data_IF_012276590157
#
_entry.id   IF_012276590157
#
_cell.length_a   1.000
_cell.length_b   1.000
_cell.length_c   1.000
_cell.angle_alpha   90.00
_cell.angle_beta   90.00
_cell.angle_gamma   90.00
#
_symmetry.space_group_name_H-M   'P 1'
#
loop_
_entity.id
_entity.type
_entity.pdbx_description
1 polymer ?
#
# COMPACT_ATOMS: atom_id res chain seq x y z
N UNK A 1 86.21 37.04 51.53
CA UNK A 1 85.90 38.36 52.13
C UNK A 1 84.27 39.00 51.32
N UNK A 2 83.32 39.65 51.87
CA UNK A 2 82.91 38.56 52.82
C UNK A 2 81.92 37.90 52.60
N UNK A 3 81.59 36.55 52.41
CA UNK A 3 80.83 35.81 53.37
C UNK A 3 79.34 35.92 53.24
N UNK A 4 78.37 34.53 53.28
CA UNK A 4 78.86 33.32 53.40
C UNK A 4 77.61 32.34 53.21
N UNK A 5 77.64 30.86 52.41
CA UNK A 5 76.60 30.00 52.90
C UNK A 5 75.72 29.68 52.97
N UNK A 6 74.88 28.98 52.11
CA UNK A 6 74.68 27.63 52.33
C UNK A 6 74.06 27.35 53.68
N UNK A 7 72.51 27.07 53.39
CA UNK A 7 71.90 25.39 53.02
C UNK A 7 70.47 25.42 53.31
N UNK A 8 69.59 24.85 52.12
CA UNK A 8 69.09 23.57 52.62
C UNK A 8 69.02 22.48 50.95
N UNK A 9 69.33 21.12 51.62
CA UNK A 9 69.32 20.35 50.39
C UNK A 9 68.43 19.44 50.10
N UNK A 10 68.39 18.29 49.77
CA UNK A 10 67.87 17.94 47.92
C UNK A 10 66.34 16.67 47.67
N UNK A 11 66.42 15.89 46.30
CA UNK A 11 65.55 14.90 46.64
C UNK A 11 64.06 14.95 45.75
N UNK A 12 63.96 15.22 44.49
CA UNK A 12 64.12 13.78 43.30
C UNK A 12 62.85 12.56 43.89
N UNK A 13 62.12 12.48 43.17
CA UNK A 13 61.54 10.93 42.93
C UNK A 13 59.96 11.37 43.51
N UNK A 14 58.64 10.95 43.09
CA UNK A 14 58.07 9.62 42.22
C UNK A 14 56.81 10.71 41.44
N UNK A 15 56.51 9.86 40.41
CA UNK A 15 55.09 10.42 39.47
C UNK A 15 54.41 9.08 40.78
N UNK A 16 53.54 9.06 41.36
CA UNK A 16 52.54 8.36 41.47
C UNK A 16 50.92 9.12 40.98
N UNK A 17 50.06 8.70 39.60
CA UNK A 17 48.84 8.27 39.41
C UNK A 17 47.81 8.37 40.86
N UNK A 18 47.21 9.21 40.64
CA UNK A 18 45.94 9.21 41.78
C UNK A 18 44.80 10.08 40.78
N UNK A 19 43.97 8.61 39.43
CA UNK A 19 42.72 8.68 39.19
C UNK A 19 41.98 9.88 40.00
N UNK A 20 41.70 10.54 38.94
CA UNK A 20 40.45 10.98 38.50
C UNK A 20 38.87 10.06 38.35
N UNK A 21 38.48 9.72 39.90
CA UNK A 21 37.79 9.00 39.83
C UNK A 21 36.37 9.63 39.63
N UNK A 22 36.19 9.85 38.02
CA UNK A 22 34.68 10.33 38.00
C UNK A 22 34.12 9.61 37.95
N UNK A 23 33.04 9.50 38.96
CA UNK A 23 31.92 8.62 39.38
C UNK A 23 30.89 8.80 38.46
N UNK A 24 31.60 8.40 37.34
CA UNK A 24 29.72 8.84 36.52
C UNK A 24 29.01 7.08 37.05
N UNK A 25 27.93 8.25 37.46
CA UNK A 25 27.25 7.28 38.03
C UNK A 25 26.39 6.43 36.94
N UNK A 26 26.30 5.26 36.84
CA UNK A 26 26.00 4.25 35.84
C UNK A 26 24.74 4.71 35.55
N UNK A 27 23.91 5.73 34.95
CA UNK A 27 22.25 6.05 35.14
C UNK A 27 21.68 5.34 33.76
N UNK A 28 22.46 3.64 33.49
CA UNK A 28 21.86 3.14 32.39
C UNK A 28 19.99 2.72 32.78
N UNK A 29 19.77 2.31 34.58
CA UNK A 29 19.01 1.86 34.86
C UNK A 29 17.68 3.03 34.79
N UNK A 30 18.18 4.18 34.86
CA UNK A 30 17.64 5.46 34.86
C UNK A 30 17.00 5.94 33.58
N UNK A 31 17.74 5.32 31.98
CA UNK A 31 17.25 5.81 31.03
C UNK A 31 16.87 4.70 30.22
N UNK A 32 16.75 3.84 30.99
CA UNK A 32 15.68 2.54 30.30
C UNK A 32 14.60 2.05 29.64
N UNK A 33 13.93 2.75 30.51
CA UNK A 33 12.44 3.22 30.32
C UNK A 33 12.03 4.51 28.59
N UNK A 34 13.68 5.22 28.75
CA UNK A 34 13.47 5.76 27.59
C UNK A 34 13.90 5.42 26.21
N UNK A 35 14.97 4.50 26.36
CA UNK A 35 15.63 3.65 25.25
C UNK A 35 15.19 2.66 24.79
N UNK A 36 14.59 1.51 26.15
CA UNK A 36 13.80 0.24 25.45
C UNK A 36 13.17 0.14 24.65
N UNK A 37 12.19 1.08 23.97
CA UNK A 37 11.82 0.84 22.55
C UNK A 37 12.30 0.88 21.75
N UNK A 38 13.60 1.87 21.51
CA UNK A 38 14.35 1.98 20.61
C UNK A 38 15.49 0.40 20.58
N UNK A 39 15.91 0.30 21.84
CA UNK A 39 16.86 -1.60 21.97
C UNK A 39 15.81 -2.44 21.23
N UNK A 40 14.54 -2.11 21.59
CA UNK A 40 13.55 -3.38 20.67
C UNK A 40 13.55 -3.12 19.37
N UNK A 41 13.11 -2.20 18.77
CA UNK A 41 13.24 -1.99 17.24
C UNK A 41 14.54 -2.49 16.59
N UNK A 42 15.99 -2.00 17.65
CA UNK A 42 17.71 -2.83 16.73
C UNK A 42 17.80 -3.75 16.88
N UNK A 43 17.16 -4.80 18.41
CA UNK A 43 16.66 -6.24 18.16
C UNK A 43 16.38 -6.75 17.28
N UNK A 44 15.05 -6.84 17.04
CA UNK A 44 14.11 -7.33 15.97
C UNK A 44 14.63 -6.87 14.70
N UNK A 45 15.30 -5.79 14.38
CA UNK A 45 15.98 -5.52 13.32
C UNK A 45 17.41 -6.17 12.97
N UNK A 46 17.82 -6.43 13.97
CA UNK A 46 19.42 -7.09 13.64
C UNK A 46 19.17 -8.83 13.69
N UNK A 47 18.07 -9.27 14.29
CA UNK A 47 17.51 -10.62 13.64
C UNK A 47 16.56 -11.12 12.85
N UNK A 48 15.76 -9.99 12.39
CA UNK A 48 15.02 -10.70 11.58
C UNK A 48 15.20 -9.71 10.18
N UNK A 49 15.52 -8.91 9.89
CA UNK A 49 15.72 -8.20 8.50
C UNK A 49 16.47 -8.56 8.17
N UNK A 50 16.31 -8.40 6.38
CA UNK A 50 16.70 -9.19 5.16
C UNK A 50 18.68 -8.65 5.10
N UNK A 51 18.69 -6.95 5.39
CA UNK A 51 19.65 -6.30 5.12
C UNK A 51 20.25 -6.14 6.56
N UNK A 52 19.66 -6.88 7.92
CA UNK A 52 20.72 -6.72 8.80
C UNK A 52 22.37 -6.18 8.70
N UNK A 53 23.10 -6.72 8.10
CA UNK A 53 24.64 -6.93 7.82
C UNK A 53 24.71 -4.93 7.33
N UNK A 54 23.88 -4.00 6.49
CA UNK A 54 23.64 -3.36 5.42
C UNK A 54 23.12 -2.13 7.08
N UNK A 55 22.73 -2.56 7.94
CA UNK A 55 22.22 -1.53 9.20
C UNK A 55 23.54 -0.95 9.24
N UNK A 56 23.39 0.51 9.53
CA UNK A 56 24.66 1.41 10.73
C UNK A 56 25.02 0.24 11.89
N UNK A 57 26.43 0.76 12.34
CA UNK A 57 26.94 0.41 13.34
C UNK A 57 26.06 0.48 14.63
N UNK A 58 26.15 -0.06 15.46
CA UNK A 58 25.00 0.03 16.76
C UNK A 58 25.60 1.21 17.40
N UNK A 59 26.53 2.15 17.48
CA UNK A 59 26.93 3.49 18.15
C UNK A 59 26.47 4.39 17.50
N UNK A 60 25.78 4.63 16.59
CA UNK A 60 25.24 5.60 15.45
C UNK A 60 23.89 5.93 16.13
N UNK A 61 22.95 5.17 16.28
CA UNK A 61 21.52 5.43 16.90
C UNK A 61 21.58 6.17 18.55
N UNK A 62 20.61 7.26 18.14
CA UNK A 62 20.42 8.50 19.33
C UNK A 62 19.06 7.60 19.75
N UNK A 63 19.32 6.99 20.93
CA UNK A 63 17.76 6.04 21.66
C UNK A 63 16.86 6.98 21.81
N UNK A 64 16.86 8.25 21.74
CA UNK A 64 15.56 9.29 22.71
C UNK A 64 14.70 9.32 21.18
N UNK A 65 14.77 8.76 20.35
CA UNK A 65 13.83 9.12 18.91
C UNK A 65 12.46 8.36 18.73
N UNK A 66 11.95 8.98 18.11
CA UNK A 66 10.28 8.61 17.75
C UNK A 66 10.75 7.45 16.95
N UNK A 67 9.88 6.47 17.17
CA UNK A 67 10.00 4.94 16.43
C UNK A 67 10.44 5.31 14.86
N UNK A 68 9.88 6.20 14.19
CA UNK A 68 9.68 6.39 12.97
C UNK A 68 11.36 7.02 12.60
N UNK A 69 11.54 8.42 13.18
CA UNK A 69 13.06 8.39 13.08
C UNK A 69 13.90 7.33 13.54
N UNK A 70 13.84 6.64 14.59
CA UNK A 70 14.83 5.63 14.71
C UNK A 70 14.88 4.63 13.54
N UNK A 71 13.90 4.27 13.33
CA UNK A 71 13.73 3.41 11.91
C UNK A 71 14.09 3.91 10.67
N UNK A 72 14.30 5.34 10.15
CA UNK A 72 14.39 6.22 9.18
C UNK A 72 16.42 6.22 9.11
N UNK A 73 17.02 6.30 10.23
CA UNK A 73 18.28 5.86 11.06
C UNK A 73 18.90 4.76 10.34
N UNK A 74 18.39 3.45 10.63
CA UNK A 74 18.62 2.04 11.07
C UNK A 74 18.41 1.57 9.78
N UNK A 75 17.79 1.28 9.07
CA UNK A 75 17.59 0.64 8.11
C UNK A 75 18.50 0.97 6.87
N UNK A 76 18.87 -0.08 6.03
CA UNK A 76 19.83 0.03 4.52
C UNK A 76 19.47 0.91 3.70
N UNK A 77 20.42 1.61 3.01
CA UNK A 77 20.17 2.22 1.99
C UNK A 77 19.43 1.70 0.62
N UNK A 78 19.11 0.53 0.34
CA UNK A 78 17.61 -0.22 -0.33
C UNK A 78 16.61 0.34 0.63
N UNK A 79 16.14 0.59 1.47
CA UNK A 79 15.06 -0.09 2.17
C UNK A 79 14.24 1.81 1.68
N UNK A 80 13.75 1.65 0.72
CA UNK A 80 13.37 2.87 0.54
C UNK A 80 12.21 3.22 0.69
N UNK A 81 11.51 3.25 2.04
CA UNK A 81 10.84 3.81 2.65
C UNK A 81 9.49 2.17 2.82
N UNK A 82 9.77 0.88 2.44
CA UNK A 82 9.55 -0.46 2.68
C UNK A 82 9.46 -0.96 4.40
N UNK A 83 10.56 -0.66 5.06
CA UNK A 83 10.22 -0.74 6.18
C UNK A 83 9.42 0.36 7.01
N UNK A 84 8.67 0.37 8.28
CA UNK A 84 7.28 1.15 8.68
C UNK A 84 7.09 1.08 9.87
N UNK A 85 6.91 1.96 10.57
CA UNK A 85 5.89 1.77 12.17
C UNK A 85 4.59 2.16 11.58
N UNK A 86 3.65 1.19 11.38
CA UNK A 86 2.26 1.94 12.18
C UNK A 86 1.67 1.83 13.68
N UNK A 87 1.01 2.82 13.59
CA UNK A 87 -0.16 2.29 15.37
C UNK A 87 -0.34 1.51 15.52
N UNK A 88 -0.67 1.22 16.57
CA UNK A 88 -1.50 -0.42 16.86
C UNK A 88 -2.89 0.46 17.52
N UNK A 89 -4.02 -0.19 16.79
CA UNK A 89 -4.97 0.70 17.01
C UNK A 89 -5.93 -0.38 17.44
N UNK A 90 -7.02 0.03 18.40
CA UNK A 90 -7.91 -1.33 18.71
C UNK A 90 -8.66 -1.21 17.81
N UNK A 91 -9.17 0.11 17.32
CA UNK A 91 -10.24 -0.16 15.87
C UNK A 91 -9.74 1.15 14.79
N UNK A 92 -10.09 0.91 13.64
CA UNK A 92 -9.72 1.71 12.91
C UNK A 92 -10.36 3.33 13.03
N UNK A 93 -9.59 4.42 12.44
CA UNK A 93 -9.85 5.55 12.70
C UNK A 93 -11.15 5.67 12.42
N UNK A 94 -12.20 6.71 12.74
CA UNK A 94 -13.29 6.96 12.26
C UNK A 94 -13.05 7.57 11.01
N UNK A 95 -13.82 7.36 9.72
CA UNK A 95 -13.99 8.35 8.89
C UNK A 95 -15.27 8.24 8.18
N UNK A 96 -15.71 8.76 7.22
CA UNK A 96 -16.94 9.18 5.94
C UNK A 96 -16.60 7.77 5.19
N UNK A 97 -15.40 7.03 4.70
CA UNK A 97 -15.63 5.86 3.90
C UNK A 97 -15.34 6.37 2.46
N UNK A 98 -14.92 7.53 1.94
CA UNK A 98 -14.64 7.70 0.69
C UNK A 98 -12.79 8.12 0.84
N UNK A 99 -12.46 8.28 -0.57
CA UNK A 99 -10.92 8.76 -0.54
C UNK A 99 -11.03 9.64 -1.36
N UNK A 100 -10.48 10.88 -1.89
CA UNK A 100 -10.56 11.51 -2.68
C UNK A 100 -9.35 12.73 -3.23
N UNK A 101 -9.32 13.68 -4.38
CA UNK A 101 -8.25 14.13 -4.78
C UNK A 101 -9.10 15.78 -5.25
N UNK A 102 -8.30 16.87 -4.45
CA UNK A 102 -8.60 18.10 -4.57
C UNK A 102 -8.34 18.69 -5.62
N UNK A 103 -9.38 19.72 -6.59
CA UNK A 103 -8.94 20.50 -7.72
C UNK A 103 -9.18 21.84 -7.61
N UNK A 104 -8.72 22.84 -7.77
CA UNK A 104 -9.10 23.94 -7.90
C UNK A 104 -10.14 24.60 -8.44
N UNK A 105 -11.18 25.44 -7.76
CA UNK A 105 -12.22 25.75 -8.25
C UNK A 105 -11.80 26.80 -9.29
N UNK A 106 -12.19 27.14 -10.38
CA UNK A 106 -11.96 28.41 -11.97
C UNK A 106 -12.28 29.24 -11.00
N UNK A 107 -11.65 30.38 -11.08
CA UNK A 107 -11.32 31.92 -10.77
C UNK A 107 -12.33 32.12 -8.86
N UNK A 108 -11.98 31.00 -8.17
CA UNK A 108 -11.73 30.48 -6.35
C UNK A 108 -9.98 30.21 -6.18
N UNK A 109 -9.87 31.47 -5.52
CA UNK A 109 -7.80 31.21 -4.98
C UNK A 109 -7.90 30.30 -3.83
N UNK A 110 -9.12 30.10 -3.27
CA UNK A 110 -8.68 29.22 -1.89
C UNK A 110 -9.33 28.13 -1.95
N UNK A 111 -10.54 27.81 -2.98
CA UNK A 111 -11.72 27.03 -3.00
C UNK A 111 -11.37 25.91 -3.94
N UNK A 112 -11.49 24.75 -3.35
CA UNK A 112 -11.52 23.23 -4.18
C UNK A 112 -12.45 22.34 -4.04
N UNK A 113 -12.68 21.46 -5.18
CA UNK A 113 -13.93 20.67 -5.69
C UNK A 113 -12.79 19.24 -4.84
N UNK A 114 -13.57 18.50 -4.65
CA UNK A 114 -13.04 17.36 -3.96
C UNK A 114 -13.87 15.88 -5.05
N UNK A 115 -12.68 15.65 -6.01
CA UNK A 115 -13.16 14.47 -7.02
C UNK A 115 -12.89 13.13 -5.80
N UNK A 116 -13.81 12.22 -5.56
CA UNK A 116 -14.23 11.03 -5.24
C UNK A 116 -13.37 9.72 -5.94
N UNK A 117 -12.72 8.95 -5.43
CA UNK A 117 -11.97 8.29 -6.23
C UNK A 117 -12.31 6.78 -5.56
N UNK A 118 -12.89 6.71 -4.27
CA UNK A 118 -13.18 5.50 -3.54
C UNK A 118 -14.04 5.83 -2.55
N UNK A 119 -15.35 4.71 -2.73
CA UNK A 119 -16.24 4.65 -1.47
C UNK A 119 -16.53 3.42 -0.72
N UNK A 120 -16.18 3.49 0.61
CA UNK A 120 -16.24 1.65 1.02
C UNK A 120 -17.42 1.40 0.94
N UNK A 121 -18.05 0.16 0.74
CA UNK A 121 -19.36 -0.36 0.88
C UNK A 121 -20.12 -0.33 2.40
N UNK A 122 -21.28 0.05 2.64
CA UNK A 122 -21.28 0.10 3.94
C UNK A 122 -21.47 1.39 4.96
N UNK A 123 -20.63 2.32 4.16
CA UNK A 123 -20.09 3.54 4.47
C UNK A 123 -21.21 4.93 5.15
N UNK A 124 -20.95 6.05 5.91
CA UNK A 124 -21.44 6.87 5.19
C UNK A 124 -21.99 7.49 4.32
N UNK A 125 -20.48 7.62 3.24
CA UNK A 125 -20.19 8.04 2.09
C UNK A 125 -21.20 7.05 1.03
N UNK A 126 -21.49 6.11 1.34
CA UNK A 126 -22.59 5.23 0.53
C UNK A 126 -23.79 5.28 0.86
N UNK A 127 -23.96 5.48 1.92
CA UNK A 127 -25.46 6.31 2.47
C UNK A 127 -25.99 7.52 1.91
N UNK A 128 -24.79 8.27 2.06
CA UNK A 128 -25.19 9.77 0.74
C UNK A 128 -25.14 10.02 -0.36
N UNK A 129 -25.66 8.30 -0.93
CA UNK A 129 -25.34 7.59 -2.40
C UNK A 129 -24.25 8.67 -3.49
N UNK A 130 -22.98 8.70 -2.44
CA UNK A 130 -21.59 9.26 -3.19
C UNK A 130 -21.61 7.51 -3.92
N UNK A 131 -20.06 8.01 -4.76
CA UNK A 131 -19.86 7.14 -6.03
C UNK A 131 -18.25 7.95 -6.53
N UNK A 132 -17.95 6.95 -6.94
CA UNK A 132 -16.30 7.05 -7.86
C UNK A 132 -16.87 7.97 -8.56
N UNK A 133 -15.89 9.33 -8.87
CA UNK A 133 -16.44 10.27 -9.99
C UNK A 133 -17.47 11.36 -9.60
N UNK A 134 -18.29 11.43 -8.68
CA UNK A 134 -19.25 12.62 -8.09
C UNK A 134 -18.16 13.55 -7.40
N UNK A 135 -18.30 14.60 -7.42
CA UNK A 135 -17.39 15.65 -6.87
C UNK A 135 -18.17 16.51 -5.55
N UNK A 136 -17.57 16.45 -4.25
CA UNK A 136 -18.37 17.52 -3.27
C UNK A 136 -17.37 18.48 -3.73
N UNK A 137 -18.20 19.10 -3.63
CA UNK A 137 -18.28 21.21 -3.95
C UNK A 137 -18.57 22.06 -2.69
N UNK A 138 -19.23 21.67 -1.95
CA UNK A 138 -19.13 22.22 -0.40
C UNK A 138 -19.51 21.52 0.55
N UNK A 139 -19.52 21.78 1.82
CA UNK A 139 -19.42 21.29 2.76
C UNK A 139 -20.52 22.34 4.00
N UNK A 140 -21.74 22.19 4.33
CA UNK A 140 -22.34 23.02 5.23
C UNK A 140 -22.34 24.78 4.30
N UNK A 141 -22.46 24.60 3.11
CA UNK A 141 -23.11 25.93 2.44
C UNK A 141 -21.46 26.43 2.47
N UNK A 142 -20.63 25.59 2.93
CA UNK A 142 -19.20 26.86 2.61
C UNK A 142 -18.29 25.63 1.44
N UNK A 143 -17.04 26.67 1.27
CA UNK A 143 -16.13 26.04 0.68
C UNK A 143 -15.38 24.83 0.56
N UNK A 144 -14.83 24.06 0.38
CA UNK A 144 -13.77 23.05 0.69
C UNK A 144 -12.39 23.98 0.19
N UNK A 145 -11.47 24.59 1.62
CA UNK A 145 -10.16 25.11 1.74
C UNK A 145 -9.29 24.12 2.48
N UNK A 146 -7.70 24.33 2.30
CA UNK A 146 -6.73 23.67 2.72
C UNK A 146 -6.49 23.94 4.21
N UNK A 147 -7.67 24.60 4.84
CA UNK A 147 -7.88 24.56 6.00
C UNK A 147 -8.76 23.77 6.61
N UNK A 148 -9.71 23.26 6.15
CA UNK A 148 -10.72 22.83 6.51
C UNK A 148 -10.86 20.94 5.69
N UNK A 149 -9.93 21.24 4.76
CA UNK A 149 -9.57 19.62 4.41
C UNK A 149 -10.16 18.31 5.20
N UNK A 150 -9.10 18.67 6.05
CA UNK A 150 -9.68 16.97 7.38
C UNK A 150 -10.84 17.22 7.54
N UNK A 151 -12.02 18.12 7.44
CA UNK A 151 -13.23 17.24 7.53
C UNK A 151 -14.12 16.53 6.59
N UNK A 152 -13.14 16.67 5.88
CA UNK A 152 -13.48 15.54 4.68
C UNK A 152 -13.38 13.99 5.06
N UNK A 153 -12.41 13.62 5.96
CA UNK A 153 -11.81 12.72 6.78
C UNK A 153 -13.23 12.13 7.47
N UNK A 154 -13.56 13.36 8.45
CA UNK A 154 -14.30 12.44 9.29
C UNK A 154 -14.86 13.88 10.51
N UNK A 155 -15.88 13.39 11.42
CA UNK A 155 -16.90 14.31 11.66
C UNK A 155 -18.43 14.15 12.17
N UNK A 156 -19.16 14.95 12.45
CA UNK A 156 -20.40 14.74 12.49
C UNK A 156 -21.40 15.04 11.05
N UNK A 157 -22.72 14.82 11.28
CA UNK A 157 -23.25 14.95 9.66
C UNK A 157 -23.04 16.16 9.20
N UNK A 158 -22.60 15.96 7.37
CA UNK A 158 -22.87 17.06 6.92
C UNK A 158 -23.82 17.31 5.86
N UNK A 159 -23.97 18.31 5.43
CA UNK A 159 -24.76 18.90 3.66
C UNK A 159 -23.47 18.91 3.34
N UNK A 160 -23.84 18.47 1.97
CA UNK A 160 -22.62 18.23 0.84
C UNK A 160 -23.53 18.74 -0.26
N UNK A 161 -22.91 19.86 -1.43
CA UNK A 161 -23.66 20.19 -2.85
C UNK A 161 -22.63 19.27 -3.40
N UNK A 162 -22.97 18.43 -4.11
CA UNK A 162 -22.28 17.39 -5.44
C UNK A 162 -22.53 17.80 -6.60
N UNK A 163 -21.21 17.86 -7.83
CA UNK A 163 -21.40 17.93 -8.66
C UNK A 163 -20.41 16.82 -9.57
N UNK A 164 -20.50 16.72 -10.89
CA UNK A 164 -20.02 15.76 -12.03
C UNK A 164 -19.10 17.08 -12.88
N UNK A 165 -18.40 15.96 -13.32
CA UNK A 165 -17.61 16.87 -14.52
C UNK A 165 -18.42 16.44 -16.20
N UNK A 166 -18.78 17.46 -16.77
CA UNK A 166 -19.13 17.60 -18.03
C UNK A 166 -18.13 18.16 -19.18
N UNK A 167 -18.29 17.74 -20.15
CA UNK A 167 -17.59 18.56 -21.34
C UNK A 167 -19.10 19.32 -22.15
N UNK A 168 -18.50 20.13 -22.42
CA UNK A 168 -19.63 21.24 -23.31
C UNK A 168 -18.81 21.41 -24.53
N UNK A 169 -19.16 21.12 -25.94
CA UNK A 169 -18.93 21.73 -27.20
C UNK A 169 -19.73 22.80 -27.12
N UNK A 170 -18.35 23.64 -27.38
CA UNK A 170 -18.83 25.52 -28.00
C UNK A 170 -19.38 25.29 -29.39
N UNK A 171 -19.57 26.50 -29.74
CA UNK A 171 -20.36 26.49 -31.06
C UNK A 171 -19.28 26.58 -32.06
N UNK A 172 -18.09 27.07 -31.49
CA UNK A 172 -16.62 27.05 -32.53
C UNK A 172 -16.10 25.74 -32.54
N UNK A 173 -16.63 24.92 -31.99
CA UNK A 173 -16.18 23.57 -31.91
C UNK A 173 -15.20 23.14 -31.16
N UNK A 174 -14.68 24.36 -29.64
CA UNK A 174 -13.80 23.66 -28.36
C UNK A 174 -14.80 23.52 -27.50
N UNK A 175 -13.97 22.14 -27.07
CA UNK A 175 -14.28 21.43 -26.19
C UNK A 175 -14.27 22.00 -24.56
N UNK A 176 -15.07 22.56 -23.52
CA UNK A 176 -14.68 23.16 -22.19
C UNK A 176 -15.56 21.97 -21.62
N UNK A 177 -14.37 22.18 -20.51
CA UNK A 177 -14.81 21.10 -19.14
C UNK A 177 -14.77 21.75 -18.03
N UNK A 178 -15.75 21.21 -17.15
CA UNK A 178 -15.86 21.81 -15.77
C UNK A 178 -16.84 20.38 -14.85
N UNK A 179 -16.31 21.11 -14.14
CA UNK A 179 -17.51 20.32 -12.58
C UNK A 179 -18.72 21.24 -12.33
N UNK A 180 -20.32 20.44 -12.64
CA UNK A 180 -21.34 21.35 -12.13
C UNK A 180 -21.95 20.48 -11.38
N UNK A 181 -22.99 21.76 -11.03
CA UNK A 181 -23.27 20.67 -9.70
C UNK A 181 -24.76 20.16 -10.05
N UNK A 182 -25.05 19.17 -9.52
CA UNK A 182 -25.77 17.90 -9.80
C UNK A 182 -27.27 17.87 -8.64
N UNK A 183 -26.77 18.21 -7.51
CA UNK A 183 -27.80 18.19 -6.62
C UNK A 183 -27.25 18.10 -5.09
N UNK A 184 -27.83 18.52 -3.65
CA UNK A 184 -27.39 18.13 -2.32
C UNK A 184 -27.43 16.80 -1.77
N UNK A 185 -26.83 16.25 -0.87
CA UNK A 185 -27.33 14.99 -0.33
C UNK A 185 -26.54 15.69 1.27
N UNK A 186 -27.40 14.57 2.38
CA UNK A 186 -27.14 14.11 3.70
C UNK A 186 -25.58 13.23 3.88
N UNK A 187 -24.87 13.85 4.58
CA UNK A 187 -23.86 12.49 4.32
C UNK A 187 -23.87 12.29 6.46
N UNK A 188 -24.12 11.10 6.82
CA UNK A 188 -24.14 10.67 8.13
C UNK A 188 -22.67 11.18 8.47
N UNK A 189 -22.78 11.06 10.02
CA UNK A 189 -21.74 11.36 10.80
C UNK A 189 -20.34 10.15 10.58
N UNK A 190 -19.07 10.29 10.40
CA UNK A 190 -18.08 9.37 10.42
C UNK A 190 -17.86 7.93 11.70
N UNK A 191 -17.87 6.68 11.38
CA UNK A 191 -17.61 6.05 11.74
C UNK A 191 -16.80 5.29 11.95
N UNK A 192 -16.55 4.12 12.65
CA UNK A 192 -15.20 2.81 12.30
C UNK A 192 -15.85 2.04 11.28
N UNK A 193 -15.04 2.11 9.71
CA UNK A 193 -14.84 1.00 8.96
C UNK A 193 -14.83 -0.19 8.55
N UNK A 194 -15.11 -1.00 8.47
CA UNK A 194 -13.84 -2.20 7.82
C UNK A 194 -14.41 -2.51 6.26
N UNK A 195 -13.25 -2.05 5.27
CA UNK A 195 -13.30 -1.71 3.88
C UNK A 195 -12.93 -3.53 3.66
N UNK A 196 -13.73 -4.03 2.90
CA UNK A 196 -13.58 -5.25 2.39
C UNK A 196 -12.49 -5.54 1.11
N UNK A 197 -11.65 -6.18 1.12
CA UNK A 197 -10.86 -6.88 -0.60
C UNK A 197 -11.42 -6.77 -1.66
N UNK A 198 -12.60 -7.81 -1.64
CA UNK A 198 -13.19 -7.78 -3.22
C UNK A 198 -14.75 -6.54 -3.15
N UNK A 199 -13.93 -5.24 -3.76
CA UNK A 199 -14.62 -3.64 -3.86
C UNK A 199 -15.80 -4.15 -5.02
N UNK A 200 -15.43 -4.54 -5.68
CA UNK A 200 -16.35 -4.75 -7.17
C UNK A 200 -15.87 -6.13 -7.79
N UNK A 201 -17.13 -6.75 -8.30
CA UNK A 201 -16.72 -7.89 -9.21
C UNK A 201 -17.77 -8.02 -10.22
N UNK A 202 -17.43 -8.20 -11.70
CA UNK A 202 -18.64 -8.21 -12.44
C UNK A 202 -18.21 -8.90 -13.48
N UNK A 203 -18.90 -9.58 -14.73
CA UNK A 203 -19.24 -10.56 -15.73
C UNK A 203 -19.37 -9.64 -17.16
N UNK A 204 -18.71 -9.24 -17.51
CA UNK A 204 -18.77 -8.10 -18.74
C UNK A 204 -18.97 -9.23 -20.15
N UNK A 205 -20.01 -8.81 -20.80
CA UNK A 205 -19.79 -9.62 -22.37
C UNK A 205 -19.57 -8.65 -23.27
N UNK A 206 -18.29 -8.65 -24.11
CA UNK A 206 -17.44 -7.82 -24.74
C UNK A 206 -16.98 -8.56 -25.93
N UNK A 207 -17.26 -8.58 -27.17
CA UNK A 207 -17.08 -8.68 -28.54
C UNK A 207 -17.18 -10.20 -28.63
N UNK A 208 -17.91 -11.06 -27.89
CA UNK A 208 -18.01 -12.00 -28.29
C UNK A 208 -16.92 -12.97 -26.87
N UNK A 209 -16.45 -12.22 -26.14
CA UNK A 209 -15.42 -12.34 -24.74
C UNK A 209 -16.79 -12.66 -23.79
N UNK A 210 -16.18 -12.92 -22.80
CA UNK A 210 -16.81 -13.23 -21.55
C UNK A 210 -15.43 -12.33 -20.52
N UNK A 211 -15.44 -11.19 -20.09
CA UNK A 211 -14.43 -10.42 -19.44
C UNK A 211 -14.88 -10.89 -18.05
N UNK A 212 -14.15 -11.76 -16.96
CA UNK A 212 -14.29 -10.85 -15.56
C UNK A 212 -13.35 -10.11 -15.16
N UNK A 213 -14.26 -9.16 -14.54
CA UNK A 213 -13.58 -8.11 -14.01
C UNK A 213 -13.57 -7.94 -12.43
N UNK A 214 -12.49 -7.79 -11.71
CA UNK A 214 -12.43 -7.52 -10.21
C UNK A 214 -11.78 -6.65 -9.83
N UNK A 215 -12.05 -5.81 -8.75
CA UNK A 215 -11.10 -4.91 -8.02
C UNK A 215 -11.32 -5.05 -6.64
N UNK A 216 -9.88 -5.73 -6.51
CA UNK A 216 -9.11 -6.20 -5.50
C UNK A 216 -8.62 -5.35 -4.66
N UNK A 217 -8.95 -5.16 -3.52
CA UNK A 217 -8.15 -3.68 -2.80
C UNK A 217 -6.91 -4.02 -2.07
N UNK A 218 -7.16 -5.26 -1.51
CA UNK A 218 -6.13 -5.68 -0.22
C UNK A 218 -6.16 -7.03 -0.32
N UNK A 219 -4.71 -7.02 0.25
CA UNK A 219 -4.47 -8.75 0.35
C UNK A 219 -4.29 -9.37 1.73
N UNK A 220 -6.19 -9.23 2.11
CA UNK A 220 -6.18 -9.42 3.48
C UNK A 220 -6.94 -10.72 3.37
N UNK A 221 -6.97 -11.53 4.66
CA UNK A 221 -7.62 -13.05 4.70
C UNK A 221 -8.58 -12.95 5.23
N UNK A 222 -8.90 -12.14 6.43
CA UNK A 222 -10.33 -11.96 6.97
C UNK A 222 -10.28 -10.56 8.11
N UNK A 223 -11.27 -10.20 8.93
CA UNK A 223 -10.86 -8.99 9.75
C UNK A 223 -10.48 -9.42 10.84
N UNK A 224 -10.45 -10.52 11.19
CA UNK A 224 -9.45 -11.00 11.79
C UNK A 224 -8.23 -11.77 11.48
N UNK A 225 -7.23 -11.73 13.01
CA UNK A 225 -5.68 -13.15 12.29
C UNK A 225 -6.26 -14.36 11.67
N UNK A 226 -7.11 -14.72 12.21
CA UNK A 226 -7.27 -16.41 11.83
C UNK A 226 -8.49 -16.74 10.68
N UNK A 227 -8.96 -15.40 10.47
CA UNK A 227 -10.51 -15.31 9.63
C UNK A 227 -9.89 -15.81 8.41
N UNK A 228 -10.64 -16.49 7.41
CA UNK A 228 -10.81 -16.67 5.96
C UNK A 228 -11.56 -16.05 5.07
N UNK A 229 -12.58 -15.38 5.65
CA UNK A 229 -13.83 -14.27 5.15
C UNK A 229 -13.41 -13.92 3.86
N UNK A 230 -12.47 -13.11 3.83
CA UNK A 230 -12.20 -12.05 2.51
C UNK A 230 -11.63 -13.62 1.69
N UNK A 231 -10.89 -14.13 2.10
CA UNK A 231 -10.77 -15.26 0.95
C UNK A 231 -11.54 -16.26 0.60
N UNK A 232 -12.74 -16.55 1.29
CA UNK A 232 -13.59 -17.03 0.87
C UNK A 232 -14.78 -16.53 0.15
N UNK A 233 -14.85 -15.07 0.31
CA UNK A 233 -15.61 -13.77 -0.74
C UNK A 233 -14.75 -13.67 -2.39
N UNK A 234 -13.34 -13.85 -2.17
CA UNK A 234 -12.46 -13.89 -3.43
C UNK A 234 -12.75 -15.58 -4.00
N UNK A 235 -12.70 -16.74 -3.28
CA UNK A 235 -12.95 -17.54 -3.93
C UNK A 235 -14.94 -17.81 -4.40
N UNK A 236 -15.60 -17.42 -3.81
CA UNK A 236 -16.85 -16.75 -4.44
C UNK A 236 -17.13 -16.45 -5.47
N UNK A 237 -16.36 -15.01 -5.81
CA UNK A 237 -16.53 -14.52 -6.79
C UNK A 237 -15.59 -15.35 -8.31
N UNK A 238 -14.39 -16.31 -7.92
CA UNK A 238 -14.05 -17.13 -8.67
C UNK A 238 -14.79 -18.13 -9.58
N UNK A 239 -15.53 -18.55 -8.60
CA UNK A 239 -16.58 -19.62 -8.88
C UNK A 239 -17.77 -19.05 -9.70
N UNK A 240 -18.24 -17.63 -9.81
CA UNK A 240 -19.27 -17.04 -10.30
C UNK A 240 -18.20 -16.39 -11.59
N UNK A 241 -16.96 -16.61 -11.39
CA UNK A 241 -16.47 -16.41 -13.04
C UNK A 241 -16.59 -17.32 -13.73
N UNK A 242 -16.23 -18.30 -12.93
CA UNK A 242 -16.27 -19.87 -13.91
C UNK A 242 -17.62 -20.68 -14.29
N UNK A 243 -18.71 -20.27 -13.36
CA UNK A 243 -20.07 -20.18 -13.93
C UNK A 243 -20.62 -19.52 -15.26
N UNK A 244 -20.19 -18.39 -14.84
CA UNK A 244 -20.12 -17.12 -16.04
C UNK A 244 -19.64 -17.83 -17.56
N UNK A 245 -18.44 -18.62 -17.01
CA UNK A 245 -17.89 -18.59 -18.20
C UNK A 245 -16.76 -17.88 -19.17
N UNK A 246 -15.88 -17.16 -17.95
CA UNK A 246 -15.16 -15.79 -18.28
C UNK A 246 -13.83 -16.82 -19.02
N UNK A 247 -13.67 -16.08 -20.02
CA UNK A 247 -12.44 -16.44 -20.63
C UNK A 247 -11.40 -15.36 -20.88
N UNK A 248 -11.52 -14.48 -20.42
CA UNK A 248 -10.47 -13.03 -20.21
C UNK A 248 -11.14 -12.22 -18.70
N UNK A 249 -9.83 -11.79 -18.24
CA UNK A 249 -9.91 -11.14 -17.33
C UNK A 249 -9.13 -9.94 -16.80
N UNK A 250 -9.84 -9.01 -16.72
CA UNK A 250 -9.62 -7.29 -16.01
C UNK A 250 -9.24 -7.48 -14.29
N UNK A 251 -8.38 -7.68 -13.58
CA UNK A 251 -7.51 -7.60 -12.09
C UNK A 251 -7.14 -6.14 -12.42
N UNK A 252 -8.31 -5.65 -10.99
CA UNK A 252 -8.11 -3.80 -11.18
C UNK A 252 -7.30 -3.85 -9.68
N UNK A 253 -6.05 -3.61 -9.24
CA UNK A 253 -5.10 -3.34 -8.10
C UNK A 253 -4.77 -2.01 -8.58
N UNK A 254 -5.40 -1.07 -8.91
CA UNK A 254 -4.81 0.51 -8.99
C UNK A 254 -4.86 1.29 -8.26
N UNK A 255 -5.25 0.74 -7.01
CA UNK A 255 -4.91 1.60 -4.95
C UNK A 255 -4.79 -0.22 -4.37
N UNK A 256 -4.78 -1.06 -4.48
CA UNK A 256 -4.22 -2.04 -3.78
C UNK A 256 -2.54 -1.80 -3.05
N UNK A 257 -2.82 -1.79 -2.00
CA UNK A 257 -1.25 -1.32 -1.09
C UNK A 257 -0.27 -2.57 -0.98
N UNK A 258 -1.10 -3.68 -1.26
CA UNK A 258 -0.10 -5.30 -0.89
C UNK A 258 -1.52 -5.70 0.57
N UNK A 259 0.12 -6.65 1.06
CA UNK A 259 -0.74 -7.56 2.42
C UNK A 259 -0.33 -8.62 2.33
N UNK A 260 -1.00 -9.60 2.73
CA UNK A 260 -0.48 -11.40 2.55
C UNK A 260 -0.09 -11.79 1.42
N UNK A 261 0.93 -12.65 1.84
CA UNK A 261 1.15 -13.65 0.45
C UNK A 261 0.85 -14.44 0.00
N UNK A 262 0.08 -15.18 1.42
CA UNK A 262 -1.04 -16.59 1.09
C UNK A 262 -1.97 -16.08 0.29
N UNK A 263 -2.86 -14.84 0.35
CA UNK A 263 -3.87 -14.37 -0.31
C UNK A 263 -3.15 -13.72 -1.80
N UNK A 264 -2.21 -13.90 -1.79
CA UNK A 264 -2.02 -13.79 -3.61
C UNK A 264 -1.28 -14.51 -3.79
N UNK A 265 -0.60 -15.71 -3.45
CA UNK A 265 -0.38 -17.70 -3.84
C UNK A 265 -2.07 -17.52 -4.10
N UNK A 266 -3.29 -17.76 -3.68
CA UNK A 266 -4.87 -18.01 -3.71
C UNK A 266 -5.14 -17.60 -5.21
N UNK A 267 -4.66 -16.14 -4.93
CA UNK A 267 -5.23 -15.57 -6.30
C UNK A 267 -4.77 -15.86 -7.41
N UNK A 268 -3.14 -15.85 -7.30
CA UNK A 268 -2.29 -16.75 -8.81
C UNK A 268 -2.56 -17.74 -8.90
N UNK A 269 -3.03 -19.25 -7.99
CA UNK A 269 -3.57 -19.95 -8.30
C UNK A 269 -5.05 -20.06 -9.21
N UNK A 270 -5.98 -19.18 -8.66
CA UNK A 270 -7.18 -18.98 -9.51
C UNK A 270 -7.24 -18.58 -11.18
N UNK A 271 -6.26 -17.80 -10.74
CA UNK A 271 -5.91 -17.05 -12.18
C UNK A 271 -5.09 -17.69 -12.96
N UNK A 272 -4.09 -18.75 -12.95
CA UNK A 272 -3.08 -19.70 -13.76
C UNK A 272 -4.00 -20.33 -15.20
N UNK A 273 -3.06 -20.34 -15.87
CA UNK A 273 -3.21 -21.56 -16.45
C UNK A 273 -3.41 -22.87 -16.07
N UNK A 274 -4.00 -23.43 -16.12
CA UNK A 274 -4.80 -25.13 -15.08
C UNK A 274 -3.29 -26.10 -15.82
N UNK A 275 -2.65 -26.13 -16.90
CA UNK A 275 -1.54 -26.75 -16.78
C UNK A 275 -0.41 -26.83 -15.93
N UNK A 276 -0.57 -25.36 -14.84
CA UNK A 276 0.64 -25.01 -14.35
C UNK A 276 0.60 -25.08 -12.66
N UNK A 277 -0.37 -26.02 -12.63
CA UNK A 277 -1.03 -26.15 -10.94
C UNK A 277 0.49 -27.20 -10.58
N UNK A 278 0.76 -27.32 -9.65
CA UNK A 278 2.31 -27.71 -8.23
C UNK A 278 2.91 -27.34 -8.60
N UNK A 279 3.24 -26.03 -9.81
CA UNK A 279 4.50 -25.69 -10.46
C UNK A 279 4.96 -24.70 -9.42
N UNK A 280 6.09 -24.29 -9.33
CA UNK A 280 6.56 -23.13 -8.66
C UNK A 280 6.17 -21.81 -8.88
N UNK A 281 5.57 -21.04 -7.97
CA UNK A 281 5.02 -19.45 -7.81
C UNK A 281 6.12 -18.81 -7.33
N UNK A 282 6.73 -18.72 -6.03
CA UNK A 282 7.32 -17.59 -6.09
C UNK A 282 8.56 -18.45 -4.84
N UNK A 283 9.27 -17.84 -4.68
CA UNK A 283 10.53 -18.04 -3.80
C UNK A 283 11.27 -16.88 -2.46
N UNK A 284 10.54 -17.64 -1.11
CA UNK A 284 10.81 -16.62 -0.33
C UNK A 284 12.62 -16.99 -0.02
N UNK A 285 12.72 -16.12 0.38
CA UNK A 285 14.61 -15.94 0.71
C UNK A 285 14.73 -14.52 1.88
N UNK A 286 15.00 -15.58 3.01
CA UNK A 286 15.34 -14.65 4.05
C UNK A 286 16.86 -14.79 4.57
N UNK A 287 17.10 -13.54 4.99
CA UNK A 287 18.87 -13.53 5.78
C UNK A 287 19.32 -14.81 6.27
N UNK A 288 20.49 -15.01 5.92
CA UNK A 288 21.12 -16.28 6.69
C UNK A 288 20.96 -16.76 7.84
N UNK A 289 20.67 -15.50 8.62
CA UNK A 289 20.13 -15.79 9.76
C UNK A 289 18.82 -16.61 10.25
N UNK A 290 17.85 -16.61 9.38
CA UNK A 290 16.45 -16.76 9.10
C UNK A 290 15.95 -18.04 7.50
N UNK A 291 16.95 -18.35 7.50
CA UNK A 291 16.89 -19.86 6.39
C UNK A 291 15.82 -20.98 6.58
N UNK A 292 15.73 -21.05 7.66
CA UNK A 292 14.83 -21.88 8.62
C UNK A 292 13.26 -21.48 7.84
N UNK A 293 12.78 -20.38 7.47
CA UNK A 293 12.01 -19.61 7.29
C UNK A 293 11.91 -19.26 5.56
N UNK A 294 12.70 -19.96 4.69
CA UNK A 294 12.46 -20.26 3.50
C UNK A 294 11.41 -20.75 3.21
N UNK A 295 10.61 -20.45 2.03
CA UNK A 295 9.52 -21.04 1.93
C UNK A 295 9.28 -21.44 0.24
N UNK A 296 9.07 -22.03 -0.36
CA UNK A 296 8.76 -22.30 -2.18
C UNK A 296 7.34 -22.63 -1.51
N UNK A 297 6.77 -21.36 -2.95
CA UNK A 297 5.29 -21.50 -2.75
C UNK A 297 4.72 -22.10 -4.01
N UNK A 298 4.00 -22.46 -4.74
CA UNK A 298 3.36 -23.28 -5.95
C UNK A 298 2.19 -22.96 -6.00
N UNK A 299 1.75 -22.79 -7.17
CA UNK A 299 0.08 -22.85 -7.57
C UNK A 299 -0.29 -23.99 -6.76
N UNK A 300 -0.76 -23.79 -5.64
CA UNK A 300 -1.65 -24.93 -5.21
C UNK A 300 -3.04 -25.27 -5.29
N UNK A 301 -3.59 -26.13 -6.14
CA UNK A 301 -4.97 -26.68 -6.04
C UNK A 301 -5.69 -26.22 -4.96
N UNK A 302 -5.08 -26.93 -3.90
CA UNK A 302 -5.85 -27.28 -2.64
C UNK A 302 -6.16 -26.07 -1.81
N UNK A 303 -5.52 -24.91 -2.40
CA UNK A 303 -6.35 -23.28 -1.83
C UNK A 303 -7.18 -22.78 -2.62
N UNK A 304 -7.79 -23.59 -3.58
CA UNK A 304 -8.68 -23.39 -4.34
C UNK A 304 -10.20 -23.73 -3.94
N UNK A 305 -10.03 -24.98 -3.25
CA UNK A 305 -11.57 -25.10 -2.04
C UNK A 305 -12.59 -24.89 -2.66
N UNK A 306 -13.55 -23.80 -2.15
CA UNK A 306 -14.92 -23.45 -3.25
C UNK A 306 -15.09 -23.05 -4.00
N UNK A 307 -13.57 -21.90 -4.62
CA UNK A 307 -13.47 -21.59 -5.89
C UNK A 307 -13.25 -21.78 -6.80
N UNK A 308 -12.36 -21.22 -7.72
CA UNK A 308 -12.29 -21.90 -9.13
C UNK A 308 -11.19 -21.32 -9.59
N UNK A 309 -10.39 -22.18 -10.38
CA UNK A 309 -9.39 -22.03 -11.51
C UNK A 309 -9.65 -21.67 -13.19
N UNK A 310 -9.47 -20.85 -13.34
CA UNK A 310 -9.89 -20.32 -14.47
C UNK A 310 -9.70 -20.40 -15.96
N UNK A 311 -8.17 -21.10 -15.92
CA UNK A 311 -7.55 -21.57 -16.89
C UNK A 311 -7.26 -20.55 -18.33
N UNK A 312 -6.72 -19.10 -17.43
CA UNK A 312 -6.39 -18.41 -18.08
C UNK A 312 -5.24 -17.97 -19.03
N UNK A 313 -5.22 -17.88 -20.26
CA UNK A 313 -3.63 -17.76 -20.49
C UNK A 313 -3.15 -16.07 -20.21
N UNK A 314 -4.27 -15.27 -20.55
CA UNK A 314 -3.60 -13.72 -20.37
C UNK A 314 -4.73 -13.22 -19.27
N UNK A 315 -4.01 -12.18 -18.44
CA UNK A 315 -4.79 -11.36 -18.04
C UNK A 315 -4.28 -9.67 -17.86
N UNK A 316 -5.30 -8.69 -17.78
CA UNK A 316 -5.13 -7.42 -18.06
C UNK A 316 -5.30 -6.87 -16.16
N UNK A 317 -3.86 -6.36 -16.00
CA UNK A 317 -3.44 -5.61 -14.68
C UNK A 317 -3.73 -3.90 -14.86
N UNK A 318 -4.96 -3.94 -13.65
CA UNK A 318 -4.76 -2.50 -13.70
C UNK A 318 -4.15 -1.85 -12.61
N UNK A 319 -3.10 -0.67 -12.71
CA UNK A 319 -1.94 -0.44 -12.14
C UNK A 319 -2.24 0.91 -11.62
N UNK A 320 -1.57 1.70 -10.46
CA UNK A 320 -0.82 3.39 -10.55
C UNK A 320 0.29 2.99 -9.83
N UNK A 321 1.06 4.23 -9.11
CA UNK A 321 2.26 4.15 -8.43
C UNK A 321 2.11 3.57 -6.86
N UNK A 322 0.02 3.55 -6.45
CA UNK A 322 0.23 3.17 -5.17
C UNK A 322 0.04 1.53 -5.50
N UNK A 323 -0.31 0.83 -6.44
CA UNK A 323 0.07 -0.55 -6.49
C UNK A 323 1.45 -1.10 -6.00
N UNK A 324 0.96 -1.66 -4.91
CA UNK A 324 2.77 -2.03 -4.12
C UNK A 324 2.69 -3.39 -3.66
N UNK A 325 4.27 -3.87 -3.28
CA UNK A 325 4.42 -4.86 -2.81
C UNK A 325 3.81 -6.39 -3.18
N UNK A 326 3.02 -6.88 -2.53
CA UNK A 326 2.29 -8.19 -2.75
C UNK A 326 1.79 -8.15 -4.05
N UNK A 327 1.10 -6.48 -4.35
CA UNK A 327 -0.06 -6.52 -5.97
C UNK A 327 1.32 -6.76 -6.88
N UNK A 328 2.48 -6.24 -6.81
CA UNK A 328 3.59 -6.17 -7.42
C UNK A 328 4.46 -7.88 -8.05
N UNK A 329 4.04 -8.64 -6.99
CA UNK A 329 4.42 -10.12 -6.53
C UNK A 329 3.71 -10.93 -7.24
N UNK A 330 2.38 -10.55 -7.73
CA UNK A 330 0.87 -11.38 -8.33
C UNK A 330 1.48 -10.92 -10.14
N UNK A 331 1.90 -9.63 -9.91
CA UNK A 331 2.75 -9.05 -11.58
C UNK A 331 3.79 -10.31 -11.84
N UNK A 332 4.99 -9.80 -10.61
CA UNK A 332 5.84 -10.61 -11.08
C UNK A 332 6.13 -12.02 -11.25
N UNK A 333 5.20 -12.86 -10.51
CA UNK A 333 5.27 -14.17 -10.69
C UNK A 333 4.28 -15.11 -11.59
N UNK A 334 3.27 -14.14 -12.28
CA UNK A 334 2.48 -14.62 -13.23
C UNK A 334 3.36 -14.46 -14.50
N UNK A 335 4.20 -13.46 -14.68
CA UNK A 335 4.88 -13.31 -15.72
C UNK A 335 5.74 -14.20 -16.66
N UNK A 336 6.76 -15.39 -16.05
CA UNK A 336 6.86 -16.70 -16.28
C UNK A 336 6.19 -17.28 -17.41
N UNK A 337 3.84 -17.30 -16.48
CA UNK A 337 3.46 -18.27 -16.77
C UNK A 337 2.42 -18.08 -17.94
N UNK A 338 2.10 -16.27 -18.12
CA UNK A 338 0.80 -16.20 -18.62
C UNK A 338 0.81 -14.56 -18.98
N UNK A 339 0.54 -14.35 -19.98
CA UNK A 339 0.76 -12.63 -20.67
C UNK A 339 0.36 -12.29 -19.45
N UNK A 340 0.81 -11.61 -19.08
CA UNK A 340 0.45 -10.03 -17.85
C UNK A 340 0.22 -9.11 -19.05
N UNK A 341 -0.69 -8.06 -19.14
CA UNK A 341 -0.80 -7.06 -19.55
C UNK A 341 -1.09 -5.38 -18.51
N UNK A 342 -0.13 -4.83 -18.62
CA UNK A 342 -0.46 -3.65 -17.57
C UNK A 342 -0.63 -2.55 -18.32
N UNK A 343 -1.57 -1.79 -17.54
CA UNK A 343 -2.61 -0.71 -18.02
C UNK A 343 -2.86 0.18 -16.65
N UNK A 344 -2.18 1.49 -17.11
CA UNK A 344 -2.06 2.38 -15.83
C UNK A 344 -1.11 3.20 -15.78
N UNK A 345 -0.58 3.77 -14.86
CA UNK A 345 0.39 4.21 -14.29
C UNK A 345 1.98 3.45 -13.61
N UNK A 346 3.06 3.59 -13.59
CA UNK A 346 4.07 2.90 -13.13
C UNK A 346 3.37 2.22 -11.44
N UNK A 347 3.90 1.18 -11.04
CA UNK A 347 3.80 0.63 -9.56
C UNK A 347 4.86 1.17 -9.21
N UNK A 348 4.66 1.13 -7.49
CA UNK A 348 5.77 1.51 -6.56
C UNK A 348 6.43 1.42 -6.17
N UNK A 349 7.25 -0.29 -6.87
CA UNK A 349 8.70 -0.46 -6.59
C UNK A 349 8.83 -1.18 -5.75
N UNK A 350 7.86 -1.96 -4.68
CA UNK A 350 8.30 -2.43 -3.68
C UNK A 350 8.63 -4.69 -3.77
N UNK A 351 9.85 -4.29 -3.94
CA UNK A 351 10.44 -5.82 -4.58
C UNK A 351 10.68 -6.50 -3.39
N UNK A 352 10.15 -6.32 -2.26
CA UNK A 352 10.77 -7.80 -1.14
C UNK A 352 9.43 -7.40 0.08
N UNK A 353 9.01 -8.65 0.68
CA UNK A 353 7.72 -8.44 1.79
C UNK A 353 8.32 -8.40 3.10
N UNK A 354 7.86 -7.54 3.68
CA UNK A 354 7.64 -6.98 5.22
C UNK A 354 6.74 -8.20 5.83
N UNK A 355 6.95 -8.33 6.93
CA UNK A 355 6.18 -8.82 7.97
C UNK A 355 6.07 -7.67 9.28
N UNK A 356 5.06 -7.56 9.85
CA UNK A 356 4.76 -7.13 11.50
C UNK A 356 5.20 -7.98 12.67
N UNK A 357 6.00 -7.28 13.09
CA UNK A 357 6.25 -7.71 14.97
C UNK A 357 5.53 -6.38 15.74
N UNK A 358 4.47 -6.72 16.53
CA UNK A 358 4.34 -5.38 17.62
C UNK A 358 5.52 -5.59 18.68
N UNK A 359 5.52 -4.59 18.93
CA UNK A 359 5.80 -4.23 20.45
C UNK A 359 5.70 -4.36 21.62
N UNK A 360 6.28 -5.11 22.79
CA UNK A 360 5.66 -5.67 23.77
C UNK A 360 4.57 -5.11 24.56
N UNK A 361 5.19 -3.72 24.87
CA UNK A 361 4.50 -2.40 25.93
C UNK A 361 3.80 -1.38 24.35
N UNK A 362 4.32 -0.90 23.93
CA UNK A 362 4.39 0.21 23.26
C UNK A 362 3.76 -0.03 22.34
N UNK A 363 2.47 0.96 21.91
CA UNK A 363 0.86 0.51 20.68
C UNK A 363 1.63 0.58 19.03
N UNK A 364 2.58 0.13 18.70
CA UNK A 364 3.05 0.35 17.97
C UNK A 364 3.65 -1.13 16.88
N UNK A 365 3.59 -1.35 15.52
CA UNK A 365 4.09 -2.51 14.47
C UNK A 365 4.52 -1.42 13.83
N UNK A 366 6.04 -2.64 14.19
CA UNK A 366 7.46 -2.23 13.17
C UNK A 366 6.77 -3.24 11.75
N UNK A 367 6.86 -2.89 10.68
CA UNK A 367 6.32 -3.81 9.38
C UNK A 367 7.81 -3.94 8.67
N UNK A 368 8.98 -5.00 9.19
CA UNK A 368 10.11 -4.62 8.80
C UNK A 368 10.40 -5.75 7.20
N UNK A 369 11.11 -4.97 6.35
CA UNK A 369 11.67 -5.97 5.24
C UNK A 369 12.02 -7.38 5.66
N UNK A 370 11.48 -8.58 5.22
CA UNK A 370 12.25 -9.71 5.84
C UNK A 370 12.92 -10.69 5.10
N UNK A 371 12.10 -10.83 3.78
CA UNK A 371 12.81 -11.79 2.56
C UNK A 371 12.44 -11.03 1.38
N UNK A 372 13.54 -11.22 0.24
CA UNK A 372 13.32 -11.55 -1.29
C UNK A 372 12.11 -12.42 -1.88
N UNK A 373 11.29 -11.96 -2.67
CA UNK A 373 10.13 -12.47 -3.21
C UNK A 373 10.85 -12.62 -4.55
N UNK A 374 11.18 -14.09 -5.17
CA UNK A 374 11.48 -14.34 -6.56
C UNK A 374 10.22 -14.92 -7.63
N UNK A 375 10.45 -14.47 -8.70
CA UNK A 375 9.62 -15.43 -9.50
C UNK A 375 10.21 -16.94 -9.42
N UNK A 376 9.59 -17.66 -10.56
CA UNK A 376 10.09 -18.82 -10.74
C UNK A 376 11.36 -18.72 -11.62
N UNK A 377 11.97 -17.79 -12.25
CA UNK A 377 12.91 -17.44 -12.87
C UNK A 377 14.44 -16.91 -12.00
N UNK A 378 14.02 -16.91 -10.45
CA UNK A 378 14.78 -16.36 -9.56
C UNK A 378 15.13 -15.04 -9.66
N UNK A 379 13.98 -14.37 -10.19
CA UNK A 379 14.26 -12.78 -10.69
C UNK A 379 12.96 -12.19 -9.85
N UNK A 380 13.43 -10.94 -9.50
CA UNK A 380 12.39 -9.56 -8.40
C UNK A 380 12.95 -8.35 -8.67
N UNK A 381 13.26 -8.38 -10.08
CA UNK A 381 13.83 -6.89 -11.16
C UNK A 381 13.11 -5.98 -11.23
N UNK A 382 12.46 -5.37 -10.33
CA UNK A 382 11.50 -4.29 -10.48
C UNK A 382 11.32 -3.12 -9.43
N UNK A 383 12.85 -2.67 -8.94
CA UNK A 383 12.97 -2.06 -7.65
C UNK A 383 12.47 -0.33 -8.23
N UNK A 384 12.10 -0.25 -9.15
CA UNK A 384 11.56 1.37 -9.62
C UNK A 384 10.21 1.04 -9.78
N UNK A 385 9.43 0.10 -9.85
CA UNK A 385 8.13 -0.64 -10.33
C UNK A 385 7.94 -0.77 -11.33
N UNK A 386 7.03 -1.95 -11.58
CA UNK A 386 6.42 -2.17 -13.28
C UNK A 386 6.31 -1.04 -14.25
N UNK A 387 6.60 -0.41 -14.96
CA UNK A 387 6.51 0.10 -16.33
C UNK A 387 5.15 -0.40 -17.43
N UNK A 388 4.10 0.29 -17.21
CA UNK A 388 2.52 -0.05 -17.82
C UNK A 388 2.96 -0.44 -19.03
N UNK A 389 1.99 -1.65 -20.16
CA UNK A 389 2.08 -1.84 -21.37
C UNK A 389 1.94 -0.36 -21.90
N UNK A 390 0.52 0.07 -21.52
CA UNK A 390 -0.20 0.95 -22.28
C UNK A 390 -0.58 1.82 -20.88
N UNK A 391 0.55 2.87 -21.01
CA UNK A 391 0.18 4.32 -20.03
C UNK A 391 -1.14 5.36 -20.00
N UNK A 392 -2.30 4.97 -19.13
CA UNK A 392 -2.88 5.57 -18.95
C UNK A 392 -2.91 6.13 -17.44
N UNK A 393 -2.88 7.83 -17.20
CA UNK A 393 -3.43 8.07 -16.32
C UNK A 393 -4.73 9.25 -15.97
N UNK A 394 -5.35 7.97 -15.08
CA UNK A 394 -6.92 8.66 -15.25
C UNK A 394 -7.02 9.75 -14.65
N UNK A 395 -6.45 10.57 -13.91
CA UNK A 395 -6.56 12.05 -13.31
C UNK A 395 -6.76 13.07 -14.93
N UNK A 396 -6.03 12.41 -15.96
CA UNK A 396 -5.88 13.09 -17.05
C UNK A 396 -7.37 12.80 -18.06
N UNK A 397 -8.28 12.01 -17.51
CA UNK A 397 -9.74 11.75 -18.22
C UNK A 397 -10.72 11.78 -17.09
N UNK A 398 -11.19 13.09 -16.81
CA UNK A 398 -12.14 13.57 -16.09
C UNK A 398 -13.47 12.64 -16.74
N UNK A 399 -13.79 13.30 -17.64
CA UNK A 399 -14.84 12.64 -18.01
C UNK A 399 -15.26 11.23 -18.33
N UNK A 400 -14.54 10.71 -17.81
CA UNK A 400 -14.32 8.68 -18.00
C UNK A 400 -14.36 8.17 -16.39
N UNK A 401 -13.53 9.22 -15.23
CA UNK A 401 -13.54 9.35 -13.91
C UNK A 401 -14.72 8.81 -13.60
N UNK A 402 -14.97 7.60 -13.97
CA UNK A 402 -16.42 6.72 -13.56
C UNK A 402 -16.04 5.60 -12.51
N UNK A 403 -17.34 5.08 -12.16
CA UNK A 403 -17.75 4.02 -11.00
C UNK A 403 -17.23 2.82 -11.81
N UNK A 404 -16.26 1.80 -10.46
CA UNK A 404 -15.89 0.79 -10.97
C UNK A 404 -16.85 -0.16 -11.58
N UNK A 405 -16.23 -0.56 -12.75
CA UNK A 405 -16.65 -2.15 -13.18
C UNK A 405 -17.86 -1.07 -14.79
N UNK A 406 -18.03 0.23 -14.65
CA UNK A 406 -18.15 0.62 -15.82
C UNK A 406 -17.65 0.52 -16.96
N UNK A 407 -18.00 0.10 -17.88
CA UNK A 407 -17.14 -0.16 -19.46
C UNK A 407 -16.56 0.86 -19.54
N UNK A 408 -17.53 2.24 -19.56
CA UNK A 408 -15.99 3.15 -20.51
C UNK A 408 -15.64 3.97 -19.05
N UNK A 409 -15.15 3.42 -18.14
CA UNK A 409 -14.65 3.82 -17.00
C UNK A 409 -12.94 3.60 -17.99
N UNK A 410 -12.16 4.87 -17.98
CA UNK A 410 -10.87 4.84 -18.45
C UNK A 410 -9.89 3.97 -18.65
N UNK A 411 -9.66 3.17 -17.51
CA UNK A 411 -8.40 1.79 -17.45
C UNK A 411 -8.95 0.39 -17.66
N UNK A 412 -10.79 0.28 -17.37
CA UNK A 412 -11.14 -1.12 -17.77
C UNK A 412 -11.68 -0.98 -19.50
N UNK A 413 -11.95 0.46 -19.96
CA UNK A 413 -12.43 0.33 -21.03
C UNK A 413 -11.28 0.28 -21.88
N UNK A 414 -9.98 0.78 -21.78
CA UNK A 414 -8.69 0.45 -22.44
C UNK A 414 -8.47 -0.88 -22.44
N UNK A 415 -8.37 -1.77 -21.24
CA UNK A 415 -8.25 -3.29 -21.35
C UNK A 415 -9.40 -4.28 -22.37
N UNK A 416 -10.58 -3.27 -22.38
CA UNK A 416 -11.67 -4.21 -22.94
C UNK A 416 -10.91 -3.79 -24.65
N UNK A 417 -10.93 -2.71 -25.04
CA UNK A 417 -10.09 -2.47 -26.40
C UNK A 417 -8.94 -3.12 -26.50
N UNK A 418 -8.51 -3.12 -25.95
CA UNK A 418 -6.80 -3.56 -26.22
C UNK A 418 -7.17 -5.05 -26.39
N UNK A 419 -7.39 -5.77 -25.33
CA UNK A 419 -8.12 -7.01 -25.39
C UNK A 419 -9.13 -7.60 -27.12
N UNK A 420 -9.96 -6.58 -27.70
CA UNK A 420 -10.30 -6.52 -28.84
C UNK A 420 -9.76 -6.46 -30.00
N UNK A 421 -8.76 -6.03 -29.88
CA UNK A 421 -7.07 -5.67 -30.99
C UNK A 421 -8.29 -4.06 -31.48
N UNK A 422 -9.27 -3.19 -30.70
CA UNK A 422 -9.36 -2.01 -31.22
C UNK A 422 -7.91 -0.95 -30.45
N UNK A 423 -7.24 -0.92 -30.83
CA UNK A 423 -6.33 0.42 -30.59
C UNK A 423 -6.84 1.50 -30.70
N UNK A 424 -6.90 2.36 -30.00
CA UNK A 424 -7.08 3.89 -29.97
C UNK A 424 -6.04 4.33 -31.21
N UNK A 425 -6.47 5.12 -32.11
CA UNK A 425 -5.39 5.98 -33.21
C UNK A 425 -4.86 6.81 -32.69
#
# INVERSE_FOLDING_TARGET
MKRGKRLILPLLGTLILTSLFSCGVDRWPEYYPETGRDIWIDSVMRQEYLWYRDMPSPAAPDYFQKPEAFLKKAVASMDNGFSKIDSLLDEPIPSYGFDYTLYKVLDNDTAYNALISYVVPGSPAEEAGLQRGHWIMMMNGDYITKKVESELLQGSTRQLQIGVYKEVVGEDGEVTGGVVPIGETTMPASRSLADKPVHRFEIIPWNGKKVGYLMYNEFKAGPTTDSQAYNDDLRRAFRDFQTGGVNEFVLDLRYNTGGSLDCAQLLCTMLAPADKMNQLLALLRYSDKRVEANQDLTFNPELIQSGANLDLSTVYVLTTNATRGVAEMVINCLNPYMKVVLIGTKTAGEYVATKPFVHPTDRFILNLVVCNVYNAEEKSDYATGFKPTYEYNEDSYLSTYLPFGNTNETLLNAALKIMSGITDK
#
